data_IF_728437952671
#
_entry.id   IF_728437952671
#
_cell.length_a   1.000
_cell.length_b   1.000
_cell.length_c   1.000
_cell.angle_alpha   90.00
_cell.angle_beta   90.00
_cell.angle_gamma   90.00
#
_symmetry.space_group_name_H-M   'P 1'
#
loop_
_entity.id
_entity.type
_entity.pdbx_description
1 polymer ?
#
# COMPACT_ATOMS: atom_id res chain seq x y z
N UNK A 1 -10.25 5.59 3.36
CA UNK A 1 -11.23 4.38 4.47
C UNK A 1 -10.54 4.46 5.20
N UNK A 2 -11.84 3.76 6.66
CA UNK A 2 -11.04 3.52 7.59
C UNK A 2 -9.83 1.90 7.66
N UNK A 3 -9.21 2.25 8.64
CA UNK A 3 -8.45 1.16 8.97
C UNK A 3 -9.08 -0.27 8.89
N UNK A 4 -10.19 -0.09 9.94
CA UNK A 4 -10.74 -1.40 10.05
C UNK A 4 -11.98 -1.72 9.00
N UNK A 5 -12.16 -0.85 8.25
CA UNK A 5 -12.98 -1.03 6.78
C UNK A 5 -11.31 -1.70 5.60
N UNK A 6 -10.53 -1.16 5.45
CA UNK A 6 -9.48 -1.49 4.64
C UNK A 6 -8.67 -2.85 5.14
N UNK A 7 -8.80 -3.21 6.66
CA UNK A 7 -8.49 -4.97 6.99
C UNK A 7 -9.35 -6.01 6.65
N UNK A 8 -10.62 -5.47 6.52
CA UNK A 8 -11.53 -6.69 5.73
C UNK A 8 -11.47 -7.31 4.42
N UNK A 9 -10.80 -6.57 3.74
CA UNK A 9 -10.08 -7.05 2.52
C UNK A 9 -9.08 -7.51 1.86
N UNK A 10 -8.72 -8.60 1.60
CA UNK A 10 -7.40 -9.07 0.71
C UNK A 10 -6.84 -7.89 -0.30
N UNK A 11 -5.78 -8.19 -1.08
CA UNK A 11 -4.85 -7.58 -2.21
C UNK A 11 -5.92 -7.40 -3.12
N UNK A 12 -7.00 -8.31 -3.36
CA UNK A 12 -7.44 -8.77 -4.82
C UNK A 12 -8.98 -7.90 -4.56
N UNK A 13 -9.17 -7.78 -2.89
CA UNK A 13 -10.52 -6.86 -2.72
C UNK A 13 -10.13 -5.40 -3.07
N UNK A 14 -9.31 -4.86 -2.22
CA UNK A 14 -8.63 -3.90 -2.16
C UNK A 14 -8.35 -3.62 -3.59
N UNK A 15 -8.02 -3.93 -4.83
CA UNK A 15 -7.73 -3.66 -6.18
C UNK A 15 -9.33 -3.54 -6.71
N UNK A 16 -10.18 -4.38 -7.06
CA UNK A 16 -11.37 -4.37 -7.08
C UNK A 16 -12.36 -2.86 -6.69
N UNK A 17 -12.16 -2.41 -4.97
CA UNK A 17 -12.50 -1.15 -5.29
C UNK A 17 -11.99 -0.05 -5.59
N UNK A 18 -10.38 -0.06 -5.82
CA UNK A 18 -9.93 1.12 -6.82
C UNK A 18 -10.09 0.65 -8.09
N UNK A 19 -10.30 -0.57 -8.62
CA UNK A 19 -10.88 -0.18 -10.46
C UNK A 19 -12.33 -0.14 -10.28
N UNK A 20 -12.97 0.01 -9.33
CA UNK A 20 -14.68 -0.17 -9.28
C UNK A 20 -14.88 2.06 -8.90
N UNK A 21 -13.60 2.63 -8.70
CA UNK A 21 -13.48 3.69 -8.05
C UNK A 21 -14.28 4.11 -6.78
N UNK A 22 -14.51 3.29 -6.12
CA UNK A 22 -15.11 3.18 -4.86
C UNK A 22 -13.83 3.67 -3.61
N UNK A 23 -12.62 3.90 -3.98
CA UNK A 23 -11.58 4.60 -3.44
C UNK A 23 -9.86 4.35 -4.42
N UNK A 24 -10.10 5.65 -4.21
CA UNK A 24 -8.47 6.09 -4.92
C UNK A 24 -7.48 5.04 -4.78
N UNK A 25 -6.00 4.97 -5.65
CA UNK A 25 -5.35 4.30 -4.70
C UNK A 25 -4.27 5.45 -4.06
N UNK A 26 -4.67 6.49 -3.79
CA UNK A 26 -3.66 7.20 -3.26
C UNK A 26 -4.52 6.90 -1.94
N UNK A 27 -6.11 7.32 -1.29
CA UNK A 27 -6.71 7.29 -0.22
C UNK A 27 -6.17 5.92 0.09
N UNK A 28 -6.19 4.71 -0.39
CA UNK A 28 -5.75 3.27 0.00
C UNK A 28 -4.72 3.56 0.17
N UNK A 29 -3.40 3.62 -0.27
CA UNK A 29 -2.20 4.56 0.49
C UNK A 29 -1.71 4.79 1.85
N UNK A 30 -2.33 5.77 1.76
CA UNK A 30 -2.30 6.86 2.65
C UNK A 30 -3.21 6.41 4.15
N UNK A 31 -4.04 5.08 3.85
CA UNK A 31 -4.61 3.99 4.81
C UNK A 31 -3.64 2.93 5.44
N UNK A 32 -2.84 2.74 4.62
CA UNK A 32 -1.66 1.83 4.88
C UNK A 32 -0.43 2.66 5.62
N UNK A 33 -0.35 3.25 5.47
CA UNK A 33 0.92 4.37 5.51
C UNK A 33 0.35 4.45 7.01
N UNK A 34 -0.98 5.41 7.38
CA UNK A 34 -0.97 5.41 8.96
C UNK A 34 -1.46 4.32 10.31
N UNK A 35 -1.65 3.27 9.13
CA UNK A 35 -1.72 1.72 9.91
C UNK A 35 -0.36 1.63 9.90
N UNK A 36 0.40 1.92 9.53
CA UNK A 36 2.08 1.39 9.61
C UNK A 36 2.73 2.11 10.66
N UNK A 37 2.34 3.60 10.28
CA UNK A 37 3.44 4.51 11.60
C UNK A 37 2.47 3.83 12.71
N UNK A 38 1.16 3.47 12.90
CA UNK A 38 0.68 3.42 14.58
C UNK A 38 1.32 2.39 14.69
N UNK A 39 2.01 0.95 14.21
CA UNK A 39 2.11 -0.31 14.34
C UNK A 39 3.19 -0.37 14.67
N UNK A 40 4.62 0.42 13.84
CA UNK A 40 5.60 0.08 12.98
C UNK A 40 6.66 0.11 14.81
N UNK A 41 6.63 1.63 15.49
CA UNK A 41 7.08 1.41 16.35
C UNK A 41 7.04 0.47 17.59
N UNK A 42 6.33 -0.38 17.65
CA UNK A 42 5.80 -1.48 18.39
C UNK A 42 6.56 -2.72 17.86
N UNK A 43 6.80 -3.02 16.16
CA UNK A 43 6.83 -4.00 15.74
C UNK A 43 8.04 -3.82 15.26
N UNK A 44 8.42 -3.01 15.20
CA UNK A 44 9.86 -2.84 14.19
C UNK A 44 10.11 -3.85 13.12
N UNK A 45 9.09 -3.47 12.58
CA UNK A 45 8.93 -4.61 10.96
C UNK A 45 9.85 -3.86 9.84
N UNK A 46 9.78 -2.36 9.50
CA UNK A 46 9.80 -1.88 8.34
C UNK A 46 11.36 -1.16 8.59
N UNK A 47 12.48 -1.46 8.00
CA UNK A 47 13.58 -0.83 8.39
C UNK A 47 13.93 0.04 6.95
N UNK A 48 13.37 0.44 6.06
CA UNK A 48 12.93 1.62 4.99
C UNK A 48 12.24 1.69 4.60
N UNK A 49 11.77 3.24 4.21
CA UNK A 49 10.37 3.93 4.18
C UNK A 49 10.54 4.27 2.47
N UNK A 50 9.32 3.91 1.42
CA UNK A 50 9.37 4.13 0.36
C UNK A 50 8.00 5.18 -0.10
N UNK A 51 7.39 5.73 1.34
CA UNK A 51 6.30 6.51 0.91
C UNK A 51 5.80 7.42 -0.12
N UNK A 52 6.47 8.38 -0.14
CA UNK A 52 6.88 8.85 -1.26
C UNK A 52 6.73 8.32 -2.95
N UNK A 53 7.82 7.44 -3.03
CA UNK A 53 7.77 6.59 -3.94
C UNK A 53 6.61 6.00 -4.26
N UNK A 54 5.58 5.58 -3.08
CA UNK A 54 4.53 4.90 -3.45
C UNK A 54 3.52 6.23 -3.83
N UNK A 55 3.57 7.05 -3.30
CA UNK A 55 2.93 8.13 -3.89
C UNK A 55 2.92 8.62 -5.19
N UNK A 56 3.69 8.26 -5.58
CA UNK A 56 4.73 9.01 -7.37
C UNK A 56 3.66 7.87 -7.78
N UNK A 57 4.01 6.60 -7.67
CA UNK A 57 3.34 5.40 -8.26
C UNK A 57 2.00 5.09 -8.36
N UNK A 58 1.48 5.85 -7.17
CA UNK A 58 -0.51 5.90 -7.13
C UNK A 58 -0.86 7.03 -7.68
N UNK A 59 -0.35 7.36 -8.53
CA UNK A 59 -0.53 8.70 -9.33
C UNK A 59 -0.88 7.82 -10.79
N UNK A 60 -0.09 7.38 -11.11
CA UNK A 60 -0.13 6.24 -12.33
C UNK A 60 -0.95 4.97 -12.51
N UNK A 61 -2.19 4.99 -12.30
CA UNK A 61 -2.65 3.74 -12.51
C UNK A 61 -2.17 2.54 -13.62
N UNK A 62 -2.50 1.26 -12.84
CA UNK A 62 -1.33 -0.25 -14.05
C UNK A 62 -2.63 -0.76 -14.18
N UNK A 63 -2.65 -2.01 -15.35
CA UNK A 63 -3.61 -2.92 -15.31
C UNK A 63 -3.69 -3.97 -14.13
N UNK A 64 -4.87 -4.78 -13.77
CA UNK A 64 -4.12 -5.83 -13.28
C UNK A 64 -4.96 -6.14 -11.44
N UNK A 65 -4.85 -6.95 -11.22
CA UNK A 65 -6.42 -7.37 -9.98
C UNK A 65 -5.64 -7.01 -8.47
N UNK A 66 -4.46 -6.53 -8.83
CA UNK A 66 -3.19 -5.60 -7.80
C UNK A 66 -3.28 -3.65 -8.25
N UNK A 67 -4.20 -3.46 -9.12
CA UNK A 67 -3.92 -2.38 -9.55
C UNK A 67 -4.01 -1.20 -8.12
N UNK A 68 -3.27 -0.29 -8.05
CA UNK A 68 -3.60 0.25 -6.67
C UNK A 68 -3.03 -0.04 -5.30
N UNK A 69 -2.78 -1.09 -5.15
CA UNK A 69 -2.77 -1.98 -4.04
C UNK A 69 -1.41 -1.63 -2.92
N UNK A 70 -1.75 -0.78 -2.43
CA UNK A 70 -0.04 -1.00 -1.18
C UNK A 70 0.81 -2.73 -1.11
N UNK A 71 2.00 -2.31 -0.89
CA UNK A 71 2.17 -3.49 -0.37
C UNK A 71 3.84 -3.45 0.16
N UNK A 72 4.19 -4.30 1.21
CA UNK A 72 5.77 -4.11 1.65
C UNK A 72 6.99 -5.41 1.21
N UNK A 73 7.79 -4.96 0.76
CA UNK A 73 8.76 -5.40 -0.18
C UNK A 73 9.91 -6.16 1.14
N UNK A 74 10.30 -7.35 1.34
CA UNK A 74 11.07 -8.14 2.03
C UNK A 74 12.63 -7.50 1.42
N UNK A 75 12.79 -6.63 2.39
CA UNK A 75 14.35 -6.66 2.42
C UNK A 75 15.43 -8.31 1.83
N UNK A 76 15.41 -8.99 2.56
CA UNK A 76 16.01 -10.16 1.65
C UNK A 76 15.58 -11.08 0.18
N UNK A 77 16.90 -10.53 -0.54
CA UNK A 77 16.09 -11.11 -1.86
C UNK A 77 15.57 -10.35 -2.58
N UNK A 78 15.17 -8.86 -2.14
CA UNK A 78 13.93 -8.17 -2.78
C UNK A 78 14.71 -6.61 -3.69
N UNK A 79 15.20 -7.19 -4.66
CA UNK A 79 15.78 -5.75 -5.31
C UNK A 79 14.85 -4.38 -5.52
N UNK A 80 15.28 -3.47 -5.00
CA UNK A 80 14.42 -2.22 -5.47
C UNK A 80 15.10 -1.13 -6.31
N UNK A 81 14.75 -0.50 -7.90
CA UNK A 81 16.12 0.01 -8.23
C UNK A 81 16.05 1.69 -7.31
N UNK A 82 17.75 1.38 -7.12
CA UNK A 82 18.07 2.48 -6.47
C UNK A 82 18.49 2.16 -4.83
N UNK A 83 18.40 1.21 -4.47
CA UNK A 83 18.68 0.56 -2.80
C UNK A 83 19.01 -0.57 -3.27
#
# INVERSE_FOLDING_TARGET
MTIKEYSTYDGVGLGELVRTKQVSAAELLETAIEKTEALNPKLNAIVTRFDEQARDAAKTPIEGPFSGVPFLLKDILGDYAGV
#
